data_IF_701487332728
#
_entry.id   IF_701487332728
#
_cell.length_a   1.000
_cell.length_b   1.000
_cell.length_c   1.000
_cell.angle_alpha   90.00
_cell.angle_beta   90.00
_cell.angle_gamma   90.00
#
_symmetry.space_group_name_H-M   'P 1'
#
loop_
_entity.id
_entity.type
_entity.pdbx_description
1 polymer ?
#
# COMPACT_ATOMS: atom_id res chain seq x y z
N UNK A 1 -8.10 24.54 -27.35
CA UNK A 1 -7.99 25.49 -26.08
C UNK A 1 -6.79 25.42 -26.33
N UNK A 2 -6.37 26.82 -25.81
CA UNK A 2 -4.80 26.99 -25.87
C UNK A 2 -4.22 25.78 -24.91
N UNK A 3 -2.70 26.21 -25.43
CA UNK A 3 -1.82 25.02 -24.36
C UNK A 3 -1.43 25.65 -22.87
N UNK A 4 -1.18 26.59 -23.16
CA UNK A 4 -0.88 27.68 -21.96
C UNK A 4 -2.20 27.60 -20.89
N UNK A 5 -3.19 27.54 -21.34
CA UNK A 5 -4.43 27.44 -20.64
C UNK A 5 -4.90 25.94 -19.84
N UNK A 6 -4.53 24.89 -20.82
CA UNK A 6 -4.52 24.04 -20.36
C UNK A 6 -3.40 23.37 -18.72
N UNK A 7 -2.51 23.96 -19.58
CA UNK A 7 -1.13 23.64 -18.31
C UNK A 7 -1.53 24.53 -17.13
N UNK A 8 -2.23 26.04 -16.88
CA UNK A 8 -2.53 26.75 -16.36
C UNK A 8 -3.60 26.05 -15.21
N UNK A 9 -5.00 25.26 -15.73
CA UNK A 9 -5.65 24.83 -15.29
C UNK A 9 -4.77 23.10 -14.69
N UNK A 10 -3.98 22.88 -15.13
CA UNK A 10 -3.30 21.61 -14.20
C UNK A 10 -2.59 22.03 -13.46
N UNK A 11 -1.90 22.94 -13.59
CA UNK A 11 -1.18 23.51 -12.17
C UNK A 11 -2.03 23.49 -11.39
N UNK A 12 -3.41 24.82 -11.04
CA UNK A 12 -4.23 24.74 -10.35
C UNK A 12 -5.03 23.34 -9.62
N UNK A 13 -5.27 22.44 -10.66
CA UNK A 13 -5.60 20.90 -9.89
C UNK A 13 -4.51 20.36 -9.39
N UNK A 14 -3.48 20.53 -9.68
CA UNK A 14 -2.07 19.64 -9.08
C UNK A 14 -2.08 20.39 -7.69
N UNK A 15 -1.58 21.63 -7.46
CA UNK A 15 -1.58 22.27 -6.23
C UNK A 15 -3.01 21.80 -5.30
N UNK A 16 -4.27 21.63 -5.54
CA UNK A 16 -5.00 21.09 -5.03
C UNK A 16 -4.95 19.63 -4.60
N UNK A 17 -4.71 19.34 -5.30
CA UNK A 17 -3.96 17.89 -5.04
C UNK A 17 -3.02 17.35 -3.61
N UNK A 18 -2.13 18.08 -4.42
CA UNK A 18 -0.62 18.41 -3.62
C UNK A 18 -1.18 18.66 -2.09
N UNK A 19 -2.25 20.11 -1.85
CA UNK A 19 -2.77 20.20 -0.58
C UNK A 19 -3.43 18.98 0.37
N UNK A 20 -4.54 18.10 -0.55
CA UNK A 20 -4.88 16.71 -0.42
C UNK A 20 -3.88 16.24 0.19
N UNK A 21 -2.85 15.85 -0.70
CA UNK A 21 -1.99 14.65 -0.02
C UNK A 21 -1.00 14.89 1.28
N UNK A 22 -0.93 16.27 1.23
CA UNK A 22 -0.14 17.27 2.28
C UNK A 22 -0.91 16.69 4.03
N UNK A 23 -2.12 17.00 3.92
CA UNK A 23 -3.03 17.04 4.92
C UNK A 23 -3.20 15.07 5.17
N UNK A 24 -3.23 14.49 4.16
CA UNK A 24 -3.35 13.00 4.81
C UNK A 24 -2.15 12.26 4.74
N UNK A 25 -0.48 12.51 4.14
CA UNK A 25 0.49 12.69 5.28
C UNK A 25 0.95 13.09 6.35
N UNK A 26 0.03 14.28 6.68
CA UNK A 26 0.05 15.04 8.40
C UNK A 26 -0.68 13.86 9.23
N UNK A 27 -1.96 13.50 8.96
CA UNK A 27 -2.52 12.65 9.46
C UNK A 27 -2.18 11.54 9.69
N UNK A 28 -1.33 10.35 8.85
CA UNK A 28 -0.28 9.00 8.99
C UNK A 28 0.31 9.59 9.51
N UNK A 29 1.03 10.57 9.89
CA UNK A 29 2.28 11.07 10.54
C UNK A 29 1.85 10.74 12.13
N UNK A 30 0.56 11.89 12.45
CA UNK A 30 0.13 11.69 13.60
C UNK A 30 -0.36 10.18 14.51
N UNK A 31 -0.25 9.11 13.39
CA UNK A 31 -0.67 8.09 13.92
C UNK A 31 0.06 7.43 14.37
N UNK A 32 -0.10 6.86 15.72
CA UNK A 32 1.08 6.06 16.90
C UNK A 32 1.68 4.98 15.39
N UNK A 33 3.08 5.24 15.83
CA UNK A 33 4.03 3.69 14.72
C UNK A 33 4.27 2.76 16.14
N UNK A 34 3.45 1.69 15.32
CA UNK A 34 3.78 0.40 16.31
C UNK A 34 5.22 -0.34 15.90
N UNK A 35 6.30 -1.04 16.38
CA UNK A 35 7.14 -1.44 16.17
C UNK A 35 6.83 -2.87 15.50
N UNK A 36 7.65 -2.81 14.37
CA UNK A 36 7.67 -4.09 13.26
C UNK A 36 7.51 -4.44 12.03
N UNK A 37 6.36 -3.54 10.75
CA UNK A 37 6.36 -3.49 10.13
C UNK A 37 6.05 -2.13 9.37
N UNK A 38 6.34 -0.82 10.61
CA UNK A 38 6.33 0.27 10.55
C UNK A 38 7.74 0.72 9.18
N UNK A 39 8.45 0.08 9.16
CA UNK A 39 10.10 0.37 8.50
C UNK A 39 9.60 0.68 6.98
N UNK A 40 9.29 -0.32 6.31
CA UNK A 40 8.84 -0.22 4.90
C UNK A 40 8.34 0.39 4.19
N UNK A 41 7.05 0.71 5.25
CA UNK A 41 5.64 1.68 4.70
C UNK A 41 6.30 3.27 5.07
N UNK A 42 7.12 3.30 6.22
CA UNK A 42 7.84 4.67 6.19
C UNK A 42 8.72 5.25 5.30
N UNK A 43 9.76 4.64 5.47
CA UNK A 43 10.51 4.77 3.89
C UNK A 43 9.86 5.38 2.92
N UNK A 44 9.11 4.27 2.15
CA UNK A 44 7.83 4.34 1.32
C UNK A 44 7.23 5.78 0.93
N UNK A 45 6.39 5.89 2.25
CA UNK A 45 6.00 7.18 2.38
C UNK A 45 6.77 8.69 2.52
N UNK A 46 7.89 8.74 3.05
CA UNK A 46 8.66 9.31 2.89
C UNK A 46 9.61 9.68 1.91
N UNK A 47 9.60 8.79 0.89
CA UNK A 47 9.89 8.95 -0.73
C UNK A 47 8.85 9.41 -1.87
N UNK A 48 7.64 9.15 -1.87
CA UNK A 48 6.62 9.26 -1.94
C UNK A 48 6.22 10.94 -1.63
N UNK A 49 6.57 11.50 -0.61
CA UNK A 49 6.67 12.71 0.31
C UNK A 49 7.60 13.77 -0.29
N UNK A 50 8.97 13.56 -0.68
CA UNK A 50 9.96 14.12 -1.12
C UNK A 50 9.54 14.16 -2.90
N UNK A 51 9.47 12.70 -3.57
CA UNK A 51 9.14 13.19 -4.80
C UNK A 51 7.90 13.87 -5.29
N UNK A 52 6.83 13.64 -4.51
CA UNK A 52 5.59 15.23 -4.49
C UNK A 52 5.80 16.24 -4.40
N UNK A 53 6.75 16.79 -3.27
CA UNK A 53 7.13 17.91 -3.01
C UNK A 53 8.16 18.57 -4.34
N UNK A 54 9.13 17.41 -4.66
CA UNK A 54 9.60 18.20 -5.87
C UNK A 54 8.64 18.08 -7.19
N UNK A 55 7.90 17.40 -7.44
CA UNK A 55 6.88 17.22 -8.32
C UNK A 55 6.16 19.26 -8.21
N UNK A 56 5.75 19.41 -7.06
CA UNK A 56 4.54 20.74 -6.95
C UNK A 56 5.84 21.38 -7.09
N UNK A 57 6.80 21.87 -6.45
CA UNK A 57 8.07 22.85 -7.03
C UNK A 57 8.48 22.98 -8.23
N UNK A 58 8.75 22.16 -9.04
CA UNK A 58 8.64 21.91 -10.45
C UNK A 58 7.50 22.48 -11.26
N UNK A 59 6.22 22.38 -10.64
CA UNK A 59 4.98 22.87 -11.25
C UNK A 59 5.16 24.09 -11.26
N UNK A 60 5.86 24.75 -10.08
CA UNK A 60 5.44 26.30 -9.56
C UNK A 60 6.42 26.96 -10.84
N UNK A 61 7.65 26.03 -10.79
CA UNK A 61 8.88 26.72 -11.61
C UNK A 61 8.52 27.29 -13.03
N UNK A 62 8.00 25.52 -13.43
CA UNK A 62 7.07 26.16 -14.41
C UNK A 62 6.30 27.50 -15.15
N UNK A 63 5.30 27.12 -14.17
CA UNK A 63 4.41 28.13 -14.07
C UNK A 63 4.99 29.85 -13.96
N UNK A 64 5.86 30.23 -13.22
CA UNK A 64 6.88 31.38 -13.17
C UNK A 64 7.48 31.52 -14.63
N UNK A 65 7.97 30.40 -14.91
CA UNK A 65 8.83 30.95 -16.27
C UNK A 65 8.39 30.99 -17.34
N UNK A 66 6.98 30.21 -17.03
CA UNK A 66 6.48 29.73 -18.42
C UNK A 66 5.00 31.15 -17.99
N UNK A 67 5.13 31.79 -17.52
CA UNK A 67 3.77 33.02 -17.49
C UNK A 67 4.27 34.16 -17.28
N UNK A 68 5.28 34.41 -16.55
CA UNK A 68 6.31 35.53 -16.33
C UNK A 68 7.46 36.14 -17.24
N UNK A 69 8.48 34.95 -16.91
CA UNK A 69 9.62 34.90 -18.19
C UNK A 69 9.44 34.95 -19.59
N UNK A 70 8.58 34.11 -20.31
CA UNK A 70 8.00 33.89 -21.61
C UNK A 70 7.63 35.21 -21.91
N UNK A 71 6.62 36.18 -21.31
CA UNK A 71 6.40 37.64 -21.55
C UNK A 71 7.20 37.84 -22.85
N UNK A 72 8.35 38.50 -22.19
CA UNK A 72 8.95 38.67 -22.86
C UNK A 72 10.29 38.47 -24.51
N UNK A 73 9.76 37.22 -24.28
CA UNK A 73 10.48 36.16 -25.32
C UNK A 73 9.76 35.65 -26.89
N UNK A 74 8.85 34.59 -26.30
CA UNK A 74 8.04 33.83 -27.01
C UNK A 74 6.60 33.79 -26.94
N UNK A 75 6.36 34.30 -25.35
CA UNK A 75 4.69 34.20 -24.96
C UNK A 75 5.07 32.52 -24.54
N UNK A 76 3.48 32.99 -23.47
CA UNK A 76 2.91 31.58 -22.55
C UNK A 76 3.01 30.58 -23.48
N UNK A 77 2.40 30.42 -24.63
CA UNK A 77 2.47 29.68 -25.85
C UNK A 77 3.60 28.88 -26.52
N UNK A 78 4.29 30.06 -26.52
CA UNK A 78 5.48 29.25 -27.53
C UNK A 78 6.39 28.54 -25.96
N UNK A 79 6.19 29.16 -25.09
CA UNK A 79 7.04 28.18 -23.88
C UNK A 79 6.70 26.82 -23.97
N UNK A 80 5.03 26.92 -23.72
CA UNK A 80 4.61 25.21 -23.54
C UNK A 80 4.47 24.79 -24.45
N UNK A 81 4.89 25.25 -26.18
CA UNK A 81 4.63 25.21 -27.46
C UNK A 81 5.93 24.03 -27.48
N UNK A 82 6.78 24.45 -26.94
CA UNK A 82 8.27 24.13 -26.79
C UNK A 82 8.72 23.15 -25.74
N UNK A 83 8.58 21.80 -25.63
CA UNK A 83 9.10 21.01 -24.53
C UNK A 83 10.33 20.94 -24.48
N UNK A 84 11.21 21.36 -24.94
CA UNK A 84 12.77 21.43 -24.86
C UNK A 84 12.76 22.33 -24.15
N UNK A 85 13.28 21.55 -22.98
CA UNK A 85 13.71 22.13 -21.14
C UNK A 85 14.15 21.24 -20.75
N UNK A 86 15.26 21.72 -20.15
CA UNK A 86 15.53 20.70 -18.65
C UNK A 86 14.76 20.48 -17.37
N UNK A 87 13.49 21.34 -17.22
CA UNK A 87 13.15 21.56 -16.76
C UNK A 87 11.35 20.36 -17.02
N UNK A 88 11.19 20.31 -18.09
CA UNK A 88 10.18 19.15 -18.53
C UNK A 88 11.04 17.39 -18.66
N UNK A 89 12.17 17.73 -18.29
CA UNK A 89 13.03 16.32 -18.34
C UNK A 89 13.10 16.17 -17.17
N UNK A 90 13.32 17.04 -16.28
CA UNK A 90 13.58 16.68 -14.69
C UNK A 90 11.78 16.32 -13.84
N UNK A 91 10.69 17.30 -14.43
CA UNK A 91 9.45 16.69 -14.56
C UNK A 91 9.30 15.19 -14.86
N UNK A 92 9.02 14.93 -15.84
CA UNK A 92 8.99 13.44 -16.18
C UNK A 92 9.57 12.71 -15.70
N UNK A 93 10.96 12.65 -15.16
CA UNK A 93 11.94 11.45 -14.38
C UNK A 93 11.42 11.61 -13.80
N UNK A 94 11.02 12.90 -12.63
CA UNK A 94 10.35 12.67 -11.33
C UNK A 94 9.39 11.74 -11.31
N UNK A 95 8.47 11.81 -11.91
CA UNK A 95 7.17 11.25 -12.02
C UNK A 95 7.57 9.81 -12.65
N UNK A 96 8.81 9.62 -13.25
CA UNK A 96 8.30 8.15 -13.55
C UNK A 96 8.90 7.62 -12.10
N UNK A 97 10.01 7.95 -11.21
CA UNK A 97 10.49 7.91 -9.90
C UNK A 97 9.13 7.56 -9.33
N UNK A 98 8.51 8.25 -9.17
CA UNK A 98 7.35 8.60 -8.15
C UNK A 98 6.49 7.03 -8.76
N UNK A 99 6.07 6.91 -9.72
CA UNK A 99 5.41 6.20 -10.27
C UNK A 99 6.00 4.49 -9.78
N UNK A 100 7.18 4.71 -10.28
CA UNK A 100 7.96 3.37 -9.88
C UNK A 100 7.96 2.92 -8.01
N UNK A 101 7.95 3.86 -7.15
CA UNK A 101 7.78 3.78 -6.27
C UNK A 101 6.56 3.15 -5.51
N UNK A 102 5.38 4.23 -6.11
CA UNK A 102 4.12 3.06 -6.02
C UNK A 102 3.52 2.35 -6.31
N UNK A 103 4.19 1.50 -7.42
CA UNK A 103 3.79 0.34 -8.39
C UNK A 103 4.63 -0.83 -7.37
N UNK A 104 6.05 -0.41 -7.34
CA UNK A 104 6.76 -1.38 -6.11
C UNK A 104 5.90 -1.70 -5.01
N UNK A 105 5.42 -0.42 -4.22
CA UNK A 105 4.75 -0.71 -3.39
C UNK A 105 3.63 -1.30 -3.51
N UNK A 106 2.62 -1.26 -4.63
CA UNK A 106 1.51 -2.14 -5.04
C UNK A 106 1.69 -3.57 -5.25
N UNK A 107 3.10 -4.48 -5.96
CA UNK A 107 3.25 -5.47 -6.18
C UNK A 107 3.97 -5.90 -4.90
N UNK A 108 4.53 -5.02 -4.19
CA UNK A 108 5.03 -6.05 -3.02
C UNK A 108 3.38 -6.51 -1.94
N UNK A 109 2.30 -5.16 -2.05
CA UNK A 109 0.97 -5.88 -1.37
C UNK A 109 0.35 -7.01 -1.92
N UNK A 110 0.66 -7.35 -3.26
CA UNK A 110 0.12 -8.53 -3.96
C UNK A 110 1.30 -9.79 -3.66
N UNK A 111 2.46 -9.52 -3.11
CA UNK A 111 3.08 -10.39 -2.91
C UNK A 111 2.75 -11.01 -1.30
N UNK A 112 2.81 -10.20 -0.61
CA UNK A 112 2.25 -10.31 0.72
C UNK A 112 0.94 -11.12 0.82
N UNK A 113 0.16 -10.68 0.22
CA UNK A 113 -0.95 -10.95 0.05
C UNK A 113 -1.50 -12.85 -0.87
N UNK A 114 -0.32 -13.20 -1.35
CA UNK A 114 -0.69 -14.32 -2.02
C UNK A 114 0.77 -15.11 -1.14
N UNK A 115 0.70 -14.69 0.26
CA UNK A 115 1.54 -15.94 0.80
C UNK A 115 2.66 -16.10 0.52
N UNK A 116 3.69 -15.38 -0.48
CA UNK A 116 4.97 -15.33 -0.58
C UNK A 116 4.88 -16.09 -1.97
N UNK A 117 3.57 -16.69 -2.52
CA UNK A 117 3.70 -17.10 -3.77
C UNK A 117 4.61 -17.00 -5.22
N UNK A 118 5.67 -17.33 -5.36
CA UNK A 118 6.68 -16.17 -6.25
C UNK A 118 5.89 -15.98 -7.71
N UNK A 119 5.17 -17.02 -8.27
CA UNK A 119 4.78 -17.38 -9.64
C UNK A 119 3.85 -16.12 -10.10
N UNK A 120 2.96 -15.68 -9.21
CA UNK A 120 2.04 -14.43 -9.48
C UNK A 120 2.36 -13.53 -9.55
N UNK A 121 3.71 -13.16 -9.17
CA UNK A 121 4.11 -11.58 -9.40
C UNK A 121 4.81 -11.72 -10.40
N UNK A 122 5.37 -12.88 -11.45
CA UNK A 122 6.31 -12.01 -12.29
C UNK A 122 5.74 -11.44 -13.30
N UNK A 123 4.08 -11.87 -13.63
CA UNK A 123 3.56 -10.96 -14.35
C UNK A 123 4.02 -9.40 -14.21
N UNK A 124 3.13 -8.68 -13.06
CA UNK A 124 2.93 -7.62 -12.47
C UNK A 124 4.63 -7.12 -12.50
N UNK A 125 5.62 -7.73 -12.11
CA UNK A 125 7.16 -7.74 -12.20
C UNK A 125 7.54 -7.23 -13.29
N UNK A 126 7.25 -8.03 -14.67
CA UNK A 126 7.68 -8.24 -15.78
C UNK A 126 7.09 -7.11 -16.33
N UNK A 127 6.08 -6.28 -16.15
CA UNK A 127 5.51 -5.56 -16.74
C UNK A 127 5.99 -3.90 -16.51
N UNK A 128 6.20 -3.98 -15.01
CA UNK A 128 6.61 -2.83 -14.35
C UNK A 128 8.30 -2.81 -15.25
N UNK A 129 8.56 -3.71 -15.07
CA UNK A 129 10.36 -3.55 -15.58
C UNK A 129 10.02 -3.17 -17.28
N UNK A 130 9.11 -3.50 -18.04
CA UNK A 130 8.79 -3.00 -19.30
C UNK A 130 8.36 -1.47 -19.32
N UNK A 131 7.31 -1.08 -18.56
CA UNK A 131 6.84 0.29 -18.19
C UNK A 131 8.35 1.46 -17.82
N UNK A 132 9.71 0.84 -17.45
CA UNK A 132 10.59 1.19 -16.89
C UNK A 132 11.49 1.72 -17.73
N UNK A 133 11.49 0.74 -18.74
CA UNK A 133 12.48 0.79 -19.77
C UNK A 133 12.10 1.45 -20.82
N UNK A 134 10.60 1.61 -21.19
CA UNK A 134 10.15 2.30 -22.10
C UNK A 134 10.32 3.44 -21.70
N UNK A 135 9.74 4.25 -20.22
CA UNK A 135 9.58 5.49 -19.74
C UNK A 135 11.33 6.27 -19.60
N UNK A 136 11.92 5.25 -19.01
CA UNK A 136 13.36 5.65 -19.68
C UNK A 136 14.04 6.49 -21.09
N UNK A 137 14.25 5.32 -21.76
CA UNK A 137 14.21 5.75 -23.05
C UNK A 137 13.20 6.77 -23.64
N UNK A 138 11.69 6.99 -23.02
CA UNK A 138 11.19 8.02 -23.60
C UNK A 138 11.67 9.83 -22.88
N UNK A 139 12.33 9.49 -21.60
CA UNK A 139 13.08 10.76 -21.25
C UNK A 139 14.17 11.15 -21.64
N UNK A 140 14.86 10.28 -21.81
CA UNK A 140 16.46 9.93 -23.02
C UNK A 140 16.07 10.67 -24.12
N UNK A 141 14.76 10.37 -25.32
CA UNK A 141 14.31 11.17 -26.40
C UNK A 141 14.03 12.92 -25.98
N UNK A 142 13.25 13.02 -25.01
CA UNK A 142 12.79 14.00 -24.59
C UNK A 142 13.94 15.32 -24.30
N UNK A 143 15.16 14.21 -23.44
CA UNK A 143 16.48 15.33 -23.37
C UNK A 143 17.05 15.62 -24.28
N UNK A 144 17.02 14.45 -25.16
CA UNK A 144 18.18 14.67 -26.47
C UNK A 144 17.09 15.99 -27.39
N UNK A 145 15.87 16.29 -27.31
CA UNK A 145 14.69 16.67 -28.22
C UNK A 145 14.24 16.18 -29.58
N UNK A 146 14.59 14.82 -29.16
CA UNK A 146 14.02 14.30 -30.24
C UNK A 146 12.23 13.83 -30.74
N UNK A 147 11.58 15.06 -30.80
CA UNK A 147 10.29 14.73 -30.36
C UNK A 147 9.26 13.73 -31.36
N UNK A 148 9.74 13.25 -32.58
CA UNK A 148 8.78 12.12 -32.98
C UNK A 148 9.01 11.07 -32.54
N UNK A 149 10.55 10.62 -32.08
CA UNK A 149 10.40 9.10 -31.51
C UNK A 149 9.98 9.22 -29.64
N UNK A 150 10.05 10.08 -29.15
CA UNK A 150 9.70 10.77 -28.01
C UNK A 150 8.14 10.67 -27.54
N UNK A 151 7.11 10.82 -28.95
CA UNK A 151 5.64 11.00 -29.18
C UNK A 151 5.56 9.44 -29.50
N UNK A 152 6.24 8.21 -30.20
CA UNK A 152 5.65 7.16 -30.43
C UNK A 152 6.23 6.37 -28.52
N UNK A 153 7.10 7.15 -28.19
CA UNK A 153 7.54 5.94 -26.99
C UNK A 153 6.43 6.42 -25.74
N UNK A 154 6.14 7.53 -25.75
CA UNK A 154 4.95 8.02 -24.62
C UNK A 154 4.10 7.35 -24.65
N UNK A 155 3.44 7.14 -25.93
CA UNK A 155 2.12 6.44 -26.39
C UNK A 155 2.18 4.77 -25.50
N UNK A 156 3.15 4.17 -26.22
CA UNK A 156 3.93 2.69 -25.93
C UNK A 156 3.78 2.96 -24.08
N UNK A 157 4.74 3.37 -23.30
CA UNK A 157 4.98 3.87 -22.14
C UNK A 157 3.41 4.06 -21.45
N UNK A 158 2.35 5.22 -21.62
CA UNK A 158 1.00 5.18 -20.93
C UNK A 158 0.78 4.19 -21.21
N UNK A 159 0.30 3.55 -22.33
CA UNK A 159 -0.52 1.82 -22.87
C UNK A 159 0.02 1.04 -21.27
N UNK A 160 1.70 0.84 -21.44
CA UNK A 160 1.75 -0.41 -21.02
C UNK A 160 1.77 0.07 -18.66
N UNK A 161 1.93 1.66 -18.81
CA UNK A 161 1.92 1.84 -17.48
C UNK A 161 -0.17 1.62 -17.00
N UNK A 162 -1.13 1.70 -17.99
CA UNK A 162 -2.59 1.97 -17.26
C UNK A 162 -2.54 0.36 -17.74
N UNK A 163 -1.94 -0.74 -18.27
CA UNK A 163 -1.87 -2.22 -18.49
C UNK A 163 -1.44 -2.78 -16.67
N UNK A 164 -0.35 -2.45 -16.39
CA UNK A 164 0.32 -2.71 -15.06
C UNK A 164 -0.41 -2.75 -14.14
N UNK A 165 -1.53 -1.38 -13.96
CA UNK A 165 -2.42 -0.81 -13.03
C UNK A 165 -3.46 -1.67 -13.08
N UNK A 166 -4.17 -1.76 -14.65
CA UNK A 166 -5.92 -2.72 -14.58
C UNK A 166 -5.30 -4.15 -14.13
N UNK A 167 -3.95 -4.49 -14.48
CA UNK A 167 -3.61 -6.18 -14.13
C UNK A 167 -3.38 -6.28 -12.69
N UNK A 168 -2.76 -5.58 -11.71
CA UNK A 168 -2.53 -5.39 -10.93
C UNK A 168 -3.95 -5.39 -9.65
N UNK A 169 -4.52 -4.33 -10.10
CA UNK A 169 -6.14 -4.21 -9.79
C UNK A 169 -7.05 -5.46 -10.11
N UNK A 170 -7.18 -6.16 -11.32
CA UNK A 170 -8.00 -7.46 -11.27
C UNK A 170 -7.39 -8.59 -10.71
N UNK A 171 -5.57 -8.58 -10.38
CA UNK A 171 -4.91 -9.56 -9.69
C UNK A 171 -5.80 -9.36 -8.08
N UNK A 172 -5.94 -8.33 -7.64
CA UNK A 172 -6.00 -7.89 -6.35
C UNK A 172 -8.11 -8.21 -6.36
N UNK A 173 -8.63 -7.95 -7.27
CA UNK A 173 -10.01 -8.37 -7.28
C UNK A 173 -10.26 -9.75 -7.20
N UNK A 174 -9.19 -10.87 -7.83
CA UNK A 174 -9.44 -11.82 -8.58
C UNK A 174 -9.42 -12.86 -6.71
N UNK A 175 -7.74 -12.30 -6.18
CA UNK A 175 -7.54 -12.77 -4.85
C UNK A 175 -9.01 -12.45 -3.41
N UNK A 176 -9.31 -11.22 -3.52
CA UNK A 176 -10.74 -10.95 -2.67
C UNK A 176 -11.70 -12.14 -3.10
N UNK A 177 -11.72 -12.39 -4.49
CA UNK A 177 -12.89 -13.38 -4.78
C UNK A 177 -13.05 -15.26 -4.39
N UNK A 178 -11.60 -15.35 -4.65
CA UNK A 178 -11.17 -16.80 -4.57
C UNK A 178 -10.50 -17.12 -3.54
N UNK A 179 -9.94 -16.27 -2.43
CA UNK A 179 -9.41 -16.79 -1.10
C UNK A 179 -10.88 -17.37 -0.60
N UNK A 180 -10.70 -18.96 -0.57
CA UNK A 180 -11.47 -19.90 0.41
C UNK A 180 -10.94 -20.09 1.64
N UNK A 181 -9.72 -19.60 2.13
CA UNK A 181 -9.42 -19.16 3.45
C UNK A 181 -10.09 -17.81 4.19
N UNK A 182 -10.59 -17.24 3.50
CA UNK A 182 -11.53 -16.49 3.80
C UNK A 182 -13.26 -16.84 4.31
N UNK A 183 -13.29 -18.38 3.93
CA UNK A 183 -14.56 -18.55 3.78
C UNK A 183 -14.46 -19.64 5.22
N UNK A 184 -13.27 -19.84 5.92
CA UNK A 184 -13.21 -21.02 6.91
C UNK A 184 -12.83 -19.98 8.02
N UNK A 185 -12.42 -18.55 8.21
CA UNK A 185 -12.33 -17.70 9.43
C UNK A 185 -13.28 -17.29 9.39
N UNK A 186 -13.56 -16.71 11.37
CA UNK A 186 -14.87 -16.74 11.83
C UNK A 186 -15.13 -15.46 11.29
N UNK A 187 -16.73 -15.50 11.09
CA UNK A 187 -17.46 -14.53 9.83
C UNK A 187 -17.10 -12.87 10.80
N UNK A 188 -16.28 -12.46 11.99
CA UNK A 188 -16.31 -11.15 12.46
C UNK A 188 -14.57 -10.60 11.80
N UNK A 189 -13.88 -11.80 11.18
CA UNK A 189 -12.21 -11.81 10.63
C UNK A 189 -12.17 -11.26 9.33
N UNK A 190 -13.18 -12.44 8.80
CA UNK A 190 -13.56 -12.59 7.48
C UNK A 190 -14.36 -11.13 7.01
N UNK A 191 -15.13 -10.26 7.63
CA UNK A 191 -15.81 -9.06 7.09
C UNK A 191 -14.78 -7.76 7.10
N UNK A 192 -13.97 -7.86 8.04
CA UNK A 192 -12.50 -6.81 8.51
C UNK A 192 -11.25 -7.35 7.01
N UNK A 193 -10.96 -8.69 6.93
CA UNK A 193 -10.19 -8.17 5.57
C UNK A 193 -11.08 -7.94 4.25
N UNK A 194 -12.03 -8.56 4.35
CA UNK A 194 -12.84 -8.13 2.63
C UNK A 194 -13.02 -6.69 2.80
N UNK A 195 -13.44 -5.85 4.04
CA UNK A 195 -13.18 -4.67 3.74
C UNK A 195 -12.29 -4.01 3.38
N UNK A 196 -10.90 -4.26 4.26
CA UNK A 196 -9.37 -3.37 3.90
C UNK A 196 -9.15 -4.08 2.24
N UNK A 197 -9.22 -5.08 1.88
CA UNK A 197 -9.23 -5.20 0.41
C UNK A 197 -10.13 -4.90 -1.11
N UNK A 198 -10.98 -4.43 -0.28
CA UNK A 198 -12.28 -3.52 -1.24
C UNK A 198 -12.22 -2.56 -0.75
N UNK A 199 -11.39 -1.74 -0.10
CA UNK A 199 -10.72 -0.93 -0.17
C UNK A 199 -9.51 -0.14 -0.87
N UNK A 200 -9.02 -1.18 -0.97
CA UNK A 200 -8.15 -1.23 -1.73
C UNK A 200 -8.10 -1.55 -3.05
N UNK A 201 -8.72 -2.28 -3.29
CA UNK A 201 -9.42 -2.49 -5.20
C UNK A 201 -9.99 -1.41 -5.46
N UNK A 202 -11.17 -0.73 -4.66
CA UNK A 202 -11.61 0.56 -4.81
C UNK A 202 -10.73 1.81 -5.29
N UNK A 203 -9.40 1.83 -4.94
CA UNK A 203 -8.96 2.95 -4.75
C UNK A 203 -7.74 3.00 -6.15
N UNK A 204 -7.40 1.11 -6.36
CA UNK A 204 -6.74 1.26 -7.42
C UNK A 204 -7.32 1.25 -8.63
N UNK A 205 -8.87 0.82 -8.64
CA UNK A 205 -9.62 1.34 -9.95
C UNK A 205 -9.70 2.35 -10.26
N UNK A 206 -9.72 3.55 -9.44
CA UNK A 206 -9.79 5.37 -9.46
C UNK A 206 -8.65 5.82 -10.23
N UNK A 207 -7.57 5.08 -9.68
CA UNK A 207 -6.12 5.03 -10.88
C UNK A 207 -5.93 4.99 -12.20
N UNK A 208 -6.72 3.44 -12.30
CA UNK A 208 -6.86 2.64 -13.54
C UNK A 208 -7.58 3.35 -14.29
N UNK A 209 -8.98 3.80 -14.11
CA UNK A 209 -9.79 4.77 -14.76
C UNK A 209 -9.15 6.00 -14.98
N UNK A 210 -8.25 6.80 -14.08
CA UNK A 210 -7.85 7.84 -14.57
C UNK A 210 -6.73 7.78 -15.52
N UNK A 211 -6.35 6.48 -15.73
CA UNK A 211 -5.01 6.07 -16.69
C UNK A 211 -5.77 5.77 -18.02
N UNK A 212 -6.33 5.40 -18.09
CA UNK A 212 -7.60 4.87 -19.19
C UNK A 212 -7.93 6.09 -20.05
N UNK A 213 -8.46 6.90 -19.37
CA UNK A 213 -9.23 8.72 -19.47
C UNK A 213 -7.68 9.44 -20.15
N UNK A 214 -6.38 9.32 -19.59
CA UNK A 214 -5.62 9.69 -19.67
C UNK A 214 -4.62 9.04 -21.55
N UNK A 215 -5.13 7.95 -21.32
CA UNK A 215 -4.62 7.29 -22.81
C UNK A 215 -5.41 7.55 -23.71
N UNK A 216 -7.11 7.51 -23.50
CA UNK A 216 -7.60 7.76 -24.55
C UNK A 216 -8.02 9.28 -24.81
N UNK A 217 -7.47 10.33 -24.08
CA UNK A 217 -7.11 11.52 -24.65
C UNK A 217 -5.99 12.07 -25.45
N UNK A 218 -4.97 11.19 -24.58
CA UNK A 218 -2.97 11.15 -25.28
C UNK A 218 -3.77 10.75 -27.51
N UNK A 219 -4.56 9.28 -27.34
CA UNK A 219 -4.29 9.13 -28.66
C UNK A 219 -5.37 9.90 -29.92
N UNK A 220 -5.99 10.39 -28.91
CA UNK A 220 -7.06 11.40 -29.79
C UNK A 220 -6.14 12.54 -30.00
N UNK A 221 -5.14 13.13 -29.74
CA UNK A 221 -4.54 14.25 -29.04
C UNK A 221 -5.13 15.73 -29.01
N UNK A 222 -6.14 15.15 -28.00
CA UNK A 222 -6.58 16.12 -27.46
C UNK A 222 -5.25 16.87 -25.94
N UNK A 223 -5.66 18.19 -25.95
CA UNK A 223 -5.05 18.90 -24.78
C UNK A 223 -5.05 18.76 -23.95
N UNK A 224 -6.15 18.16 -23.28
CA UNK A 224 -6.54 17.91 -22.17
C UNK A 224 -5.67 17.02 -21.20
N UNK A 225 -5.30 15.61 -22.25
CA UNK A 225 -4.27 15.09 -21.32
C UNK A 225 -2.91 15.66 -20.75
N UNK A 226 -2.19 16.36 -21.18
CA UNK A 226 -1.37 17.63 -20.00
C UNK A 226 -2.05 17.67 -19.10
N UNK A 227 -3.25 17.66 -18.43
CA UNK A 227 -3.82 18.37 -17.59
C UNK A 227 -3.98 16.84 -16.80
N UNK A 228 -3.98 15.76 -17.26
CA UNK A 228 -4.50 14.69 -16.65
C UNK A 228 -2.95 13.42 -15.95
N UNK A 229 -1.93 14.21 -17.25
CA UNK A 229 -0.90 13.92 -16.97
C UNK A 229 0.25 14.63 -15.82
N UNK A 230 -0.07 15.48 -15.69
CA UNK A 230 0.01 16.31 -14.31
C UNK A 230 -0.26 15.88 -12.95
N UNK A 231 -1.39 15.49 -13.13
CA UNK A 231 -2.80 15.16 -11.57
C UNK A 231 -2.13 13.92 -11.71
N UNK A 232 -1.89 13.19 -11.97
CA UNK A 232 -2.01 11.60 -11.87
C UNK A 232 -0.61 11.38 -10.71
N UNK A 233 0.20 11.94 -10.76
CA UNK A 233 1.32 11.73 -9.67
C UNK A 233 0.44 11.87 -8.43
N UNK A 234 0.35 12.65 -8.40
CA UNK A 234 -0.32 13.24 -7.06
C UNK A 234 -1.23 12.18 -6.36
N UNK A 235 -2.18 12.42 -7.97
CA UNK A 235 -3.49 11.19 -7.08
C UNK A 235 -2.64 9.70 -6.60
N UNK A 236 -1.64 9.29 -7.47
CA UNK A 236 -0.82 7.77 -7.23
C UNK A 236 -0.40 7.68 -5.70
N UNK A 237 0.14 9.11 -5.25
CA UNK A 237 0.59 9.58 -3.59
C UNK A 237 -0.90 9.87 -3.20
N UNK A 238 -1.69 9.95 -3.25
CA UNK A 238 -2.89 10.16 -2.32
C UNK A 238 -3.29 8.58 -1.90
N UNK A 239 -3.58 7.84 -3.25
CA UNK A 239 -4.24 6.38 -3.04
C UNK A 239 -3.32 5.75 -2.18
N UNK A 240 -1.59 5.71 -2.35
CA UNK A 240 -0.50 5.35 -1.69
C UNK A 240 -1.30 5.81 0.04
N UNK A 241 -0.84 6.86 0.07
CA UNK A 241 -1.21 7.33 1.43
C UNK A 241 -2.20 6.62 2.34
N UNK A 242 -3.74 7.09 1.15
CA UNK A 242 -5.03 6.88 1.82
C UNK A 242 -5.19 4.92 1.79
N UNK A 243 -4.60 4.03 1.61
CA UNK A 243 -4.50 3.00 1.62
C UNK A 243 -3.87 2.41 2.97
N UNK A 244 -2.81 3.12 2.89
CA UNK A 244 -1.74 3.31 4.34
C UNK A 244 -2.00 3.53 5.75
N UNK A 245 -3.15 4.58 5.44
CA UNK A 245 -4.34 5.05 6.34
C UNK A 245 -5.17 4.13 6.88
N UNK A 246 -5.90 3.85 6.00
CA UNK A 246 -7.20 2.92 5.89
C UNK A 246 -6.60 1.75 6.86
N UNK A 247 -4.90 1.41 6.36
CA UNK A 247 -4.39 -0.12 6.65
C UNK A 247 -4.30 -0.11 8.67
N UNK A 248 -3.60 1.27 9.10
CA UNK A 248 -3.59 1.67 10.08
C UNK A 248 -4.68 1.41 11.16
N UNK A 249 -5.74 2.55 10.69
CA UNK A 249 -6.72 2.71 11.02
C UNK A 249 -7.86 1.34 11.59
N UNK A 250 -7.47 0.17 10.23
CA UNK A 250 -8.08 -1.04 10.84
C UNK A 250 -7.49 -1.56 11.45
N UNK A 251 -5.93 -1.46 11.39
CA UNK A 251 -4.95 -2.37 12.26
C UNK A 251 -5.46 -1.34 14.33
N UNK A 252 -5.66 -0.35 14.12
CA UNK A 252 -5.90 0.14 15.30
C UNK A 252 -7.10 -0.48 16.22
N UNK A 253 -8.07 -0.76 15.38
CA UNK A 253 -9.79 -1.48 15.89
C UNK A 253 -9.22 -2.67 16.42
N UNK A 254 -8.66 -3.41 15.52
CA UNK A 254 -8.50 -5.17 15.98
C UNK A 254 -7.79 -5.08 17.64
N UNK A 255 -7.04 -3.92 17.79
CA UNK A 255 -6.19 -4.23 19.16
C UNK A 255 -6.64 -3.46 20.36
N UNK A 256 -7.78 -2.89 19.88
CA UNK A 256 -9.08 -2.49 20.60
C UNK A 256 -9.73 -3.56 21.23
N UNK A 257 -10.50 -4.16 20.14
CA UNK A 257 -10.94 -5.44 20.09
C UNK A 257 -10.39 -6.61 20.91
N UNK A 258 -9.33 -6.77 20.91
CA UNK A 258 -8.92 -7.71 21.14
C UNK A 258 -8.70 -7.79 22.82
N UNK A 259 -8.33 -6.75 23.07
CA UNK A 259 -8.36 -6.04 24.37
C UNK A 259 -9.46 -5.96 25.05
N UNK A 260 -10.85 -5.90 24.01
CA UNK A 260 -12.11 -5.89 24.99
C UNK A 260 -12.69 -6.89 25.44
N UNK A 261 -12.23 -7.94 24.37
CA UNK A 261 -12.50 -9.75 24.70
C UNK A 261 -11.48 -10.36 25.75
N UNK A 262 -10.20 -9.72 25.75
CA UNK A 262 -9.47 -10.43 26.92
C UNK A 262 -10.05 -9.81 28.43
N UNK A 263 -10.28 -8.13 28.50
CA UNK A 263 -11.22 -7.89 29.51
C UNK A 263 -12.11 -8.13 29.84
N UNK A 264 -13.24 -8.33 29.18
CA UNK A 264 -14.44 -9.01 29.37
C UNK A 264 -14.67 -10.30 29.93
N UNK A 265 -14.00 -11.15 29.22
CA UNK A 265 -13.56 -12.83 29.19
C UNK A 265 -13.32 -12.90 30.69
N UNK A 266 -12.37 -12.31 31.10
CA UNK A 266 -11.46 -12.68 32.92
C UNK A 266 -12.76 -11.68 33.75
N UNK A 267 -13.52 -11.30 33.44
CA UNK A 267 -14.49 -10.72 34.32
C UNK A 267 -15.91 -11.82 34.69
N UNK A 268 -16.10 -12.75 33.93
CA UNK A 268 -17.25 -14.01 33.78
C UNK A 268 -16.38 -15.08 34.25
N UNK A 269 -15.26 -14.78 34.96
CA UNK A 269 -14.33 -16.01 35.77
C UNK A 269 -14.17 -16.17 36.63
N UNK A 270 -15.20 -14.68 37.26
CA UNK A 270 -15.13 -14.88 38.98
C UNK A 270 -16.77 -15.74 39.27
N UNK A 271 -16.38 -16.82 39.84
CA UNK A 271 -17.47 -17.30 40.52
C UNK A 271 -18.93 -17.50 40.13
N UNK A 272 -18.94 -18.12 39.02
CA UNK A 272 -20.47 -18.89 38.95
C UNK A 272 -19.94 -20.34 39.32
N UNK A 273 -19.71 -20.21 40.76
CA UNK A 273 -19.78 -21.49 41.84
C UNK A 273 -21.34 -22.20 41.17
N UNK A 274 -21.41 -22.72 40.22
CA UNK A 274 -22.41 -23.91 40.18
C UNK A 274 -22.61 -24.98 41.03
N UNK A 275 -23.52 -24.63 42.30
CA UNK A 275 -23.49 -25.20 43.17
C UNK A 275 -24.26 -26.58 42.32
N UNK A 276 -24.21 -27.66 41.81
CA UNK A 276 -24.91 -28.56 42.02
C UNK A 276 -26.22 -29.16 42.37
N UNK A 277 -27.29 -27.99 42.31
CA UNK A 277 -28.14 -29.09 42.99
C UNK A 277 -28.51 -29.43 41.98
N UNK A 278 -28.42 -31.29 41.98
CA UNK A 278 -28.80 -32.04 41.48
C UNK A 278 -30.57 -32.20 41.92
N UNK A 279 -31.20 -31.32 41.36
CA UNK A 279 -32.61 -31.98 41.93
C UNK A 279 -33.25 -32.77 40.74
N UNK A 280 -33.07 -34.09 41.51
CA UNK A 280 -33.81 -35.54 41.16
C UNK A 280 -35.05 -34.84 40.53
N UNK A 281 -35.20 -34.96 39.09
CA UNK A 281 -36.57 -34.92 38.45
C UNK A 281 -37.33 -36.28 38.84
N UNK A 282 -38.62 -36.39 39.52
CA UNK A 282 -39.19 -37.64 39.21
C UNK A 282 -39.58 -38.38 38.30
N UNK A 283 -38.38 -39.83 38.07
CA UNK A 283 -39.06 -40.60 37.46
C UNK A 283 -40.16 -40.68 37.11
N UNK A 284 -41.13 -39.88 36.33
CA UNK A 284 -42.60 -40.59 36.41
C UNK A 284 -42.29 -42.21 35.00
N UNK A 285 -42.50 -42.90 35.74
CA UNK A 285 -42.37 -44.36 34.89
C UNK A 285 -43.69 -44.02 33.50
N UNK A 286 -43.43 -43.89 32.50
CA UNK A 286 -44.17 -43.99 31.40
C UNK A 286 -44.27 -45.55 31.29
N UNK A 287 -45.48 -46.71 31.22
CA UNK A 287 -45.97 -47.48 30.94
C UNK A 287 -45.85 -48.28 29.50
N UNK A 288 -44.91 -49.36 29.60
CA UNK A 288 -44.66 -50.15 27.95
C UNK A 288 -45.99 -49.88 27.84
N UNK A 289 -46.58 -50.36 26.48
CA UNK A 289 -47.16 -50.12 25.24
C UNK A 289 -46.18 -51.02 24.28
N UNK A 290 -46.74 -52.34 23.91
CA UNK A 290 -45.77 -53.23 22.49
C UNK A 290 -46.38 -52.94 21.48
N UNK A 291 -45.31 -52.71 20.45
CA UNK A 291 -45.63 -53.12 19.15
C UNK A 291 -44.41 -53.49 18.46
N UNK A 292 -44.49 -55.00 18.75
CA UNK A 292 -43.89 -55.70 17.79
C UNK A 292 -43.63 -55.87 15.97
N UNK A 293 -42.72 -56.08 15.74
CA UNK A 293 -42.41 -56.19 14.15
C UNK A 293 -42.53 -54.89 13.41
N UNK A 294 -40.57 -54.87 13.60
CA UNK A 294 -39.95 -55.45 11.76
C UNK A 294 -38.94 -55.02 11.89
N UNK A 295 -38.29 -56.35 11.25
CA UNK A 295 -37.12 -56.23 10.18
C UNK A 295 -35.93 -55.58 10.06
N UNK A 296 -34.56 -55.34 10.51
CA UNK A 296 -33.73 -55.39 9.59
C UNK A 296 -32.46 -55.12 10.55
N UNK A 297 -31.15 -55.89 10.31
CA UNK A 297 -29.52 -55.46 10.93
C UNK A 297 -28.82 -54.81 9.66
N UNK A 298 -28.98 -53.30 10.03
CA UNK A 298 -27.79 -52.61 9.20
C UNK A 298 -26.40 -53.06 9.92
N UNK A 299 -25.41 -53.10 9.11
CA UNK A 299 -23.61 -53.40 9.43
C UNK A 299 -23.38 -52.38 9.88
N UNK A 300 -22.82 -51.99 11.49
CA UNK A 300 -22.06 -51.02 11.62
C UNK A 300 -20.53 -50.95 10.97
N UNK A 301 -20.25 -49.90 10.16
CA UNK A 301 -19.21 -49.64 9.13
C UNK A 301 -17.86 -49.62 10.69
N UNK A 302 -17.23 -50.75 10.73
CA UNK A 302 -16.16 -51.10 11.72
C UNK A 302 -14.81 -49.41 11.48
N UNK A 303 -15.21 -48.53 12.47
CA UNK A 303 -13.97 -47.28 11.93
C UNK A 303 -12.58 -47.79 12.95
N UNK A 304 -11.91 -48.16 12.15
CA UNK A 304 -10.22 -48.57 12.23
C UNK A 304 -9.43 -47.41 12.11
N UNK A 305 -8.89 -47.48 13.96
CA UNK A 305 -7.93 -46.56 14.58
C UNK A 305 -6.89 -46.45 14.04
N UNK A 306 -6.29 -45.95 13.15
CA UNK A 306 -5.29 -45.90 12.56
C UNK A 306 -4.19 -45.18 13.24
N UNK A 307 -3.39 -45.50 14.16
CA UNK A 307 -2.28 -45.25 14.75
C UNK A 307 -1.27 -43.59 14.58
N UNK A 308 -1.23 -42.77 15.97
CA UNK A 308 -0.32 -41.98 15.82
C UNK A 308 0.65 -41.61 14.44
N UNK A 309 0.36 -39.98 13.84
CA UNK A 309 1.47 -39.61 13.41
C UNK A 309 1.17 -38.18 14.11
N UNK A 310 2.35 -38.01 15.03
CA UNK A 310 2.19 -36.82 15.77
C UNK A 310 3.19 -36.21 14.53
N UNK A 311 2.59 -34.98 14.23
CA UNK A 311 3.05 -33.54 13.97
C UNK A 311 3.26 -33.30 14.50
N UNK A 312 4.83 -33.08 14.96
CA UNK A 312 5.37 -32.07 15.97
C UNK A 312 5.10 -30.69 14.91
N UNK A 313 4.90 -29.59 15.49
CA UNK A 313 4.52 -28.20 15.66
C UNK A 313 5.60 -27.94 16.13
N UNK A 314 6.82 -27.29 15.60
CA UNK A 314 7.81 -26.80 16.42
C UNK A 314 7.37 -25.39 16.83
N UNK A 315 7.32 -25.24 17.66
CA UNK A 315 6.91 -23.78 18.60
C UNK A 315 7.91 -23.37 18.96
N UNK A 316 8.77 -22.30 18.37
CA UNK A 316 10.34 -21.90 18.65
C UNK A 316 9.80 -20.83 19.59
N UNK A 317 10.55 -20.65 20.88
CA UNK A 317 10.01 -19.73 21.93
C UNK A 317 11.45 -18.24 21.02
N UNK A 318 11.10 -17.65 21.09
CA UNK A 318 12.00 -16.47 20.69
C UNK A 318 12.00 -15.91 22.65
N UNK A 319 12.88 -16.88 23.39
CA UNK A 319 13.68 -16.24 24.52
C UNK A 319 15.03 -15.35 24.38
N UNK A 320 15.29 -14.28 24.08
CA UNK A 320 16.12 -13.71 24.16
C UNK A 320 16.28 -13.00 25.83
N UNK A 321 16.97 -14.14 26.32
CA UNK A 321 17.37 -13.79 27.52
C UNK A 321 18.23 -12.43 27.72
N UNK A 322 18.53 -11.18 27.50
CA UNK A 322 19.64 -10.40 27.63
C UNK A 322 20.28 -10.46 29.81
N UNK A 323 21.61 -11.07 29.73
CA UNK A 323 21.78 -11.07 31.23
C UNK A 323 22.13 -9.13 31.05
N UNK A 324 21.41 -8.87 32.96
CA UNK A 324 22.08 -8.35 33.90
C UNK A 324 23.43 -8.72 34.02
N UNK A 325 24.13 -7.50 33.59
CA UNK A 325 25.80 -7.54 33.92
C UNK A 325 25.50 -6.35 34.86
N UNK A 326 25.61 -6.75 36.19
CA UNK A 326 25.74 -5.53 37.44
C UNK A 326 27.57 -5.52 36.97
N UNK A 327 27.38 -4.34 37.07
CA UNK A 327 28.94 -3.63 37.07
C UNK A 327 28.96 -2.89 38.09
N UNK A 328 29.94 -3.23 39.27
CA UNK A 328 30.10 -2.35 40.75
C UNK A 328 30.66 -1.04 40.29
N UNK A 329 30.65 -0.02 40.55
CA UNK A 329 31.39 1.05 40.96
C UNK A 329 32.24 0.77 41.67
N UNK A 330 33.56 1.85 41.32
CA UNK A 330 34.06 2.17 42.64
C UNK A 330 34.46 3.78 41.71
N UNK A 331 34.31 4.64 42.82
CA UNK A 331 35.65 5.89 42.90
C UNK A 331 36.87 6.33 42.65
N UNK A 332 36.75 6.86 42.26
CA UNK A 332 37.90 8.08 42.49
C UNK A 332 39.30 7.91 41.46
N UNK A 333 39.17 9.02 40.54
CA UNK A 333 40.52 9.13 39.92
C UNK A 333 40.55 10.20 38.98
N UNK A 334 40.64 11.60 39.59
CA UNK A 334 41.55 12.83 39.01
C UNK A 334 42.64 12.61 38.31
N UNK A 335 42.77 13.33 37.07
CA UNK A 335 43.77 13.69 36.19
C UNK A 335 43.45 15.07 35.42
N UNK A 336 44.14 15.99 35.66
CA UNK A 336 43.88 17.03 34.80
C UNK A 336 44.92 16.84 33.67
N UNK A 337 45.00 16.84 32.04
CA UNK A 337 45.93 17.66 31.37
C UNK A 337 45.49 18.46 30.40
N UNK A 338 46.44 19.49 30.27
CA UNK A 338 46.21 20.65 29.04
C UNK A 338 46.70 20.63 27.59
N UNK A 339 46.72 21.03 26.73
CA UNK A 339 47.26 21.46 25.48
C UNK A 339 47.46 20.54 24.11
N UNK A 340 47.31 20.74 22.89
CA UNK A 340 47.84 21.95 22.43
C UNK A 340 46.75 22.17 20.92
N UNK A 341 47.14 23.43 20.23
CA UNK A 341 46.71 23.69 18.95
C UNK A 341 47.90 22.63 17.98
N UNK A 342 46.55 22.56 16.92
CA UNK A 342 47.59 22.45 15.61
C UNK A 342 46.81 22.88 14.29
N UNK A 343 46.42 23.97 13.57
CA UNK A 343 46.32 24.46 12.57
C UNK A 343 47.19 23.59 11.37
N UNK A 344 46.66 23.80 10.38
CA UNK A 344 47.69 23.59 9.03
C UNK A 344 46.96 23.71 8.02
N UNK A 345 47.25 24.77 7.17
CA UNK A 345 46.59 25.55 5.78
C UNK A 345 47.14 24.31 4.75
N UNK A 346 46.26 24.64 3.43
CA UNK A 346 46.80 23.69 2.42
C UNK A 346 45.46 23.95 1.23
#
# INVERSE_FOLDING_TARGET
MEAALAYLIAIWINALLHGIYLTLFFYWLSMPKENGSALYFTVTSWLVFIFTNIDAASCLIMLIQGFWQSLDTVGPQGYFSSAAGWQFTLQEFNYLLLILVCDALMVWRVWRLWNKHRWVIAIPLLLLLAETVLRFVGDTYLALSIMDAFSETIASSLGTNTAVQVVITILLGYRLLFTEDLRLLPPEQRSRRYRLTRAIVESGLIISVCLIFNLAFFVNNLVIHWTFNLSIPHLYAITSVAIVVRLRVAQKRQKEWDTFIQTTGHASGSSYRRSAVVRSLPRTSVRDEDDSDLSKPYATPEIRTTSEESLELGERPFGGRRHAIDTLSPRDGIFVHTEETCDTEG
#
